data_IF_114019582989
#
_entry.id   IF_114019582989
#
_cell.length_a   1.000
_cell.length_b   1.000
_cell.length_c   1.000
_cell.angle_alpha   90.00
_cell.angle_beta   90.00
_cell.angle_gamma   90.00
#
_symmetry.space_group_name_H-M   'P 1'
#
loop_
_entity.id
_entity.type
_entity.pdbx_description
1 polymer ?
#
# COMPACT_ATOMS: atom_id res chain seq x y z
N UNK A 1 12.71 23.34 13.05
CA UNK A 1 11.93 22.41 11.38
C UNK A 1 12.19 22.62 10.09
N UNK A 2 12.81 23.46 10.25
CA UNK A 2 13.32 23.48 8.66
C UNK A 2 14.95 22.58 8.39
N UNK A 3 15.41 22.81 9.60
CA UNK A 3 16.77 21.61 10.10
C UNK A 3 16.08 20.50 9.92
N UNK A 4 14.99 20.39 10.69
CA UNK A 4 14.66 18.90 10.56
C UNK A 4 14.16 18.08 9.69
N UNK A 5 13.59 19.23 8.48
CA UNK A 5 13.84 19.04 7.04
C UNK A 5 14.49 18.22 6.21
N UNK A 6 15.72 19.25 6.38
CA UNK A 6 16.75 18.92 6.27
C UNK A 6 17.63 17.73 6.10
N UNK A 7 17.47 17.25 7.47
CA UNK A 7 17.58 16.65 8.28
C UNK A 7 17.18 14.53 7.91
N UNK A 8 15.80 15.09 7.15
CA UNK A 8 15.37 13.70 6.47
C UNK A 8 15.04 13.69 5.05
N UNK A 9 16.30 14.59 4.26
CA UNK A 9 16.59 13.95 3.33
C UNK A 9 18.08 13.07 3.21
N UNK A 10 17.21 11.99 2.36
CA UNK A 10 18.12 10.61 2.76
C UNK A 10 19.22 10.26 1.83
N UNK A 11 20.03 9.76 2.77
CA UNK A 11 21.99 10.00 1.79
C UNK A 11 21.34 9.43 0.42
N UNK A 12 20.69 8.69 0.06
CA UNK A 12 20.40 7.99 -0.81
C UNK A 12 19.63 9.21 -2.15
N UNK A 13 19.57 10.37 -1.12
CA UNK A 13 18.82 11.15 -2.50
C UNK A 13 20.66 11.70 -3.37
N UNK A 14 21.77 12.12 -2.42
CA UNK A 14 22.83 12.80 -2.37
C UNK A 14 23.75 11.78 -3.45
N UNK A 15 23.27 10.24 -3.39
CA UNK A 15 23.86 9.35 -4.04
C UNK A 15 23.24 9.04 -5.49
N UNK A 16 22.41 10.35 -5.99
CA UNK A 16 21.86 10.16 -7.02
C UNK A 16 20.39 9.53 -7.11
N UNK A 17 20.00 9.18 -6.02
CA UNK A 17 18.96 8.34 -6.22
C UNK A 17 19.24 6.75 -6.85
N UNK A 18 19.34 6.28 -6.38
CA UNK A 18 20.05 4.96 -6.83
C UNK A 18 18.48 4.50 -6.59
N UNK A 19 18.22 3.06 -7.21
CA UNK A 19 17.07 1.88 -7.41
C UNK A 19 17.09 1.71 -6.57
N UNK A 20 18.12 1.22 -5.68
CA UNK A 20 17.97 0.59 -4.03
C UNK A 20 17.63 1.15 -3.32
N UNK A 21 17.92 2.89 -3.40
CA UNK A 21 17.52 3.67 -2.37
C UNK A 21 16.36 3.86 -2.33
N UNK A 22 16.03 4.14 -3.59
CA UNK A 22 14.18 4.60 -3.44
C UNK A 22 13.41 3.34 -3.33
N UNK A 23 13.75 2.44 -3.53
CA UNK A 23 13.04 1.01 -3.43
C UNK A 23 12.99 1.28 -1.33
N UNK A 24 14.42 1.03 -0.88
CA UNK A 24 14.29 1.28 0.56
C UNK A 24 13.59 2.51 0.86
N UNK A 25 13.77 3.76 0.78
CA UNK A 25 12.49 4.62 1.35
C UNK A 25 10.96 4.89 1.03
N UNK A 26 10.56 3.76 0.01
CA UNK A 26 9.41 3.26 -0.44
C UNK A 26 8.92 2.25 0.66
N UNK A 27 10.11 1.57 1.02
CA UNK A 27 9.55 0.54 1.82
C UNK A 27 9.27 0.69 3.46
N UNK A 28 10.18 1.63 3.60
CA UNK A 28 9.65 2.45 4.91
C UNK A 28 8.68 3.21 5.15
N UNK A 29 7.98 3.82 3.89
CA UNK A 29 6.68 4.26 3.48
C UNK A 29 6.21 3.29 3.93
N UNK A 30 5.71 2.24 3.27
CA UNK A 30 4.71 1.63 3.16
C UNK A 30 4.58 1.13 4.72
N UNK A 31 5.85 0.43 5.56
CA UNK A 31 5.84 0.10 6.49
C UNK A 31 5.04 1.16 7.68
N UNK A 32 5.69 2.21 7.49
CA UNK A 32 4.90 2.97 8.34
C UNK A 32 3.46 3.34 7.96
N UNK A 33 3.41 3.68 6.75
CA UNK A 33 1.61 3.38 6.59
C UNK A 33 0.64 2.04 6.84
N UNK A 34 1.21 0.93 6.62
CA UNK A 34 0.57 -0.12 6.99
C UNK A 34 0.40 -0.23 8.82
N UNK A 35 1.67 0.44 9.21
CA UNK A 35 1.93 0.50 10.98
C UNK A 35 0.44 1.39 11.35
N UNK A 36 0.30 2.27 10.96
CA UNK A 36 -0.82 3.60 11.14
C UNK A 36 -2.18 2.79 10.70
N UNK A 37 -2.27 2.58 9.23
CA UNK A 37 -3.67 2.13 9.05
C UNK A 37 -4.21 0.68 10.10
N UNK A 38 -3.32 -0.07 10.35
CA UNK A 38 -3.96 -1.02 11.17
C UNK A 38 -3.82 -0.71 12.76
N UNK A 39 -3.48 0.48 12.93
CA UNK A 39 -3.75 0.94 14.34
C UNK A 39 -5.42 1.24 14.18
N UNK A 40 -6.06 1.78 13.50
CA UNK A 40 -6.73 2.51 13.39
C UNK A 40 -7.94 1.73 12.97
N UNK A 41 -7.52 0.49 12.08
CA UNK A 41 -8.47 -0.17 11.65
C UNK A 41 -7.82 -1.51 12.16
N UNK A 42 -7.72 -2.23 12.99
CA UNK A 42 -7.06 -3.53 13.68
C UNK A 42 -7.89 -4.87 12.83
N UNK A 43 -8.55 -4.57 12.36
CA UNK A 43 -9.93 -5.72 11.67
C UNK A 43 -9.89 -5.59 10.35
N UNK A 44 -9.19 -4.63 9.49
CA UNK A 44 -9.33 -4.61 8.38
C UNK A 44 -9.13 -6.32 7.54
N UNK A 45 -7.79 -6.31 7.93
CA UNK A 45 -7.73 -8.01 6.50
C UNK A 45 -9.05 -9.17 7.00
N UNK A 46 -9.05 -9.22 8.36
CA UNK A 46 -10.35 -10.00 8.58
C UNK A 46 -11.27 -9.46 7.99
N UNK A 47 -11.72 -8.53 7.90
CA UNK A 47 -13.14 -7.84 7.28
C UNK A 47 -13.14 -7.91 6.25
N UNK A 48 -12.10 -7.50 5.58
CA UNK A 48 -11.92 -7.50 3.65
C UNK A 48 -11.94 -8.65 3.16
N UNK A 49 -11.35 -9.88 4.07
CA UNK A 49 -11.09 -11.08 3.38
C UNK A 49 -13.13 -11.80 3.14
N UNK A 50 -13.57 -11.63 4.61
CA UNK A 50 -15.13 -11.80 4.53
C UNK A 50 -15.87 -11.76 3.32
N UNK A 51 -15.46 -10.41 2.58
CA UNK A 51 -15.95 -10.17 1.23
C UNK A 51 -15.47 -10.91 0.42
N UNK A 52 -14.35 -11.41 -0.07
CA UNK A 52 -13.66 -12.40 -0.94
C UNK A 52 -14.34 -14.02 -0.74
N UNK A 53 -13.95 -14.36 -1.90
CA UNK A 53 -13.88 -15.55 -1.88
C UNK A 53 -13.26 -16.57 -1.10
N UNK A 54 -13.29 -17.69 -0.67
CA UNK A 54 -12.23 -18.35 -0.14
C UNK A 54 -10.93 -18.42 -0.92
N UNK A 55 -10.78 -18.87 -1.74
CA UNK A 55 -9.57 -18.67 -2.84
C UNK A 55 -9.09 -17.77 -3.06
N UNK A 56 -9.82 -16.60 -2.66
CA UNK A 56 -9.44 -14.89 -3.10
C UNK A 56 -8.84 -14.62 -1.82
N UNK A 57 -8.87 -14.95 -1.07
CA UNK A 57 -8.80 -14.23 0.49
C UNK A 57 -7.29 -14.09 0.50
N UNK A 58 -6.70 -12.79 0.96
CA UNK A 58 -5.31 -12.48 0.75
C UNK A 58 -4.98 -12.02 2.91
N UNK A 59 -3.65 -13.00 2.86
CA UNK A 59 -3.03 -13.37 3.87
C UNK A 59 -1.16 -12.25 3.88
N UNK A 60 -1.32 -11.73 4.75
CA UNK A 60 0.39 -11.22 4.73
C UNK A 60 1.20 -11.90 4.89
N UNK A 61 2.62 -12.23 4.29
CA UNK A 61 3.03 -13.17 4.86
C UNK A 61 4.01 -12.82 6.15
N UNK A 62 4.74 -13.57 6.39
CA UNK A 62 5.45 -13.36 8.22
C UNK A 62 6.49 -11.83 7.72
N UNK A 63 6.19 -11.02 8.93
CA UNK A 63 7.08 -10.28 8.31
C UNK A 63 6.32 -8.69 7.67
N UNK A 64 5.17 -8.93 6.72
CA UNK A 64 4.92 -8.25 6.44
C UNK A 64 3.12 -7.82 7.12
N UNK A 65 3.02 -6.70 7.25
CA UNK A 65 1.75 -6.17 7.90
C UNK A 65 0.67 -5.70 6.48
N UNK A 66 0.51 -5.44 5.39
CA UNK A 66 -0.11 -5.72 4.32
C UNK A 66 0.46 -5.91 2.76
N UNK A 67 -0.22 -6.44 2.20
CA UNK A 67 0.43 -6.73 0.63
C UNK A 67 0.19 -5.45 -0.22
N UNK A 68 0.55 -5.41 -1.30
CA UNK A 68 0.17 -4.60 -2.12
C UNK A 68 -1.68 -4.11 -2.57
N UNK A 69 -2.12 -5.50 -2.74
CA UNK A 69 -3.27 -5.38 -2.87
C UNK A 69 -4.51 -4.67 -1.57
N UNK A 70 -3.66 -4.85 -0.56
CA UNK A 70 -4.29 -4.97 0.58
C UNK A 70 -4.41 -2.96 1.12
N UNK A 71 -3.34 -2.69 1.00
CA UNK A 71 -2.63 -1.13 0.62
C UNK A 71 -3.82 -0.43 -0.41
N UNK A 72 -4.01 -0.85 -1.17
CA UNK A 72 -4.90 -0.50 -2.41
C UNK A 72 -6.09 -0.11 -1.86
N UNK A 73 -6.97 -0.81 -0.95
CA UNK A 73 -7.83 -0.93 -0.68
C UNK A 73 -7.64 -0.43 1.07
N UNK A 74 -6.89 -0.32 1.17
CA UNK A 74 -7.22 0.86 2.55
C UNK A 74 -6.73 1.78 2.25
N UNK A 75 -6.40 2.47 1.14
CA UNK A 75 -6.48 3.57 0.60
C UNK A 75 -7.38 4.02 0.37
N UNK A 76 -8.77 3.33 -0.38
CA UNK A 76 -9.77 3.15 -0.87
C UNK A 76 -10.39 3.93 0.43
N UNK A 77 -10.42 3.00 1.21
CA UNK A 77 -11.35 2.60 2.83
C UNK A 77 -11.09 4.25 3.53
N UNK A 78 -9.72 5.31 3.29
CA UNK A 78 -9.62 6.02 3.83
C UNK A 78 -9.92 7.24 2.70
N UNK A 79 -10.63 6.75 1.40
CA UNK A 79 -11.27 7.98 0.80
C UNK A 79 -10.47 8.58 -0.21
N UNK A 80 -9.70 7.34 -0.22
CA UNK A 80 -8.56 7.54 -2.03
C UNK A 80 -8.82 6.62 -2.66
N UNK A 81 -10.04 7.06 -3.73
CA UNK A 81 -10.55 6.02 -4.63
C UNK A 81 -10.20 6.20 -5.92
N UNK A 82 -9.90 7.11 -6.38
CA UNK A 82 -8.73 7.84 -7.66
C UNK A 82 -8.13 6.49 -7.89
N UNK A 83 -8.14 5.63 -8.93
CA UNK A 83 -6.85 4.57 -9.67
C UNK A 83 -5.89 5.55 -9.71
N UNK A 84 -6.00 7.03 -10.44
CA UNK A 84 -4.55 7.53 -10.27
C UNK A 84 -3.71 8.04 -9.35
N UNK A 85 -4.59 8.89 -8.26
CA UNK A 85 -3.88 9.33 -7.14
C UNK A 85 -3.42 7.85 -6.40
N UNK A 86 -4.23 6.58 -6.15
CA UNK A 86 -3.56 5.67 -5.47
C UNK A 86 -2.22 5.20 -5.91
N UNK A 87 -2.11 5.12 -7.83
CA UNK A 87 -0.81 4.92 -8.11
C UNK A 87 -0.20 5.77 -7.94
N UNK A 88 0.21 7.25 -8.12
CA UNK A 88 0.97 8.37 -7.68
C UNK A 88 1.80 8.03 -6.23
N UNK A 89 0.38 8.05 -5.31
CA UNK A 89 0.59 7.59 -3.99
C UNK A 89 1.53 6.37 -3.51
N UNK A 90 1.88 5.46 -4.47
CA UNK A 90 1.92 4.22 -3.73
C UNK A 90 3.04 3.33 -4.92
N UNK A 91 3.40 4.74 -6.05
CA UNK A 91 4.69 4.12 -6.75
C UNK A 91 4.11 3.27 -8.01
N UNK A 92 2.76 3.15 -8.34
CA UNK A 92 3.05 2.23 -9.67
C UNK A 92 2.44 2.75 -10.56
N UNK A 93 1.67 1.97 -11.65
CA UNK A 93 0.85 2.88 -12.99
C UNK A 93 -0.04 2.55 -12.66
N UNK A 94 -0.63 3.20 -13.24
CA UNK A 94 -2.16 3.16 -12.89
C UNK A 94 -2.87 1.40 -13.79
N UNK A 95 -2.15 1.29 -14.91
CA UNK A 95 -2.18 -0.11 -15.42
C UNK A 95 -2.28 -1.63 -14.58
N UNK A 96 -1.40 -0.80 -13.35
CA UNK A 96 -0.78 -2.06 -12.52
C UNK A 96 -2.04 -2.11 -11.49
N UNK A 97 -2.44 -1.13 -11.13
CA UNK A 97 -3.78 -0.36 -10.17
C UNK A 97 -4.95 -1.11 -10.41
N UNK A 98 -5.35 -0.53 -11.69
CA UNK A 98 -6.33 -0.90 -12.30
C UNK A 98 -6.37 -3.00 -12.33
N UNK A 99 -5.29 -3.35 -12.89
CA UNK A 99 -5.25 -4.95 -12.90
C UNK A 99 -5.69 -5.22 -11.33
N UNK A 100 -4.98 -5.09 -10.39
CA UNK A 100 -5.50 -5.25 -8.90
C UNK A 100 -6.46 -5.13 -8.63
N UNK A 101 -7.20 -4.02 -8.91
CA UNK A 101 -8.65 -4.02 -8.71
C UNK A 101 -9.39 -4.73 -9.60
N UNK A 102 -9.58 -4.92 -10.76
CA UNK A 102 -10.40 -5.76 -11.67
C UNK A 102 -10.48 -7.25 -10.83
N UNK A 103 -8.92 -7.94 -10.02
CA UNK A 103 -8.18 -9.05 -9.30
C UNK A 103 -9.42 -8.82 -8.90
N UNK A 104 -9.53 -8.19 -7.48
CA UNK A 104 -10.38 -8.02 -6.21
C UNK A 104 -11.49 -8.20 -6.62
N UNK A 105 -11.89 -7.41 -7.96
CA UNK A 105 -13.54 -7.40 -7.90
C UNK A 105 -13.97 -8.85 -8.24
N UNK A 106 -13.49 -9.50 -9.34
CA UNK A 106 -13.39 -10.97 -9.29
C UNK A 106 -13.81 -12.21 -8.69
N UNK A 107 -12.58 -11.52 -7.25
CA UNK A 107 -12.88 -12.17 -6.38
C UNK A 107 -13.56 -12.33 -4.98
N UNK A 108 -14.38 -11.06 -5.18
CA UNK A 108 -15.59 -10.59 -4.35
C UNK A 108 -16.49 -11.52 -4.29
N UNK A 109 -17.65 -11.81 -3.25
CA UNK A 109 -18.35 -12.37 -3.03
C UNK A 109 -19.44 -11.54 -3.56
N UNK A 110 -20.45 -12.77 -4.59
CA UNK A 110 -21.55 -11.94 -5.01
C UNK A 110 -21.33 -11.56 -6.61
N UNK A 111 -20.08 -11.38 -6.89
CA UNK A 111 -19.49 -10.90 -8.41
C UNK A 111 -20.06 -11.54 -9.78
#
# INVERSE_FOLDING_TARGET
>A
AKLAMSSRIPDCFIAFKSDQCLRDERKDFYNEFDKSFLELFPHFITSFNELLVEEGRIYPKSGELLTTELRIFALIRLGVTDSNRIAHFLGYSMATIYNYRSKMRNKAIGN
#
